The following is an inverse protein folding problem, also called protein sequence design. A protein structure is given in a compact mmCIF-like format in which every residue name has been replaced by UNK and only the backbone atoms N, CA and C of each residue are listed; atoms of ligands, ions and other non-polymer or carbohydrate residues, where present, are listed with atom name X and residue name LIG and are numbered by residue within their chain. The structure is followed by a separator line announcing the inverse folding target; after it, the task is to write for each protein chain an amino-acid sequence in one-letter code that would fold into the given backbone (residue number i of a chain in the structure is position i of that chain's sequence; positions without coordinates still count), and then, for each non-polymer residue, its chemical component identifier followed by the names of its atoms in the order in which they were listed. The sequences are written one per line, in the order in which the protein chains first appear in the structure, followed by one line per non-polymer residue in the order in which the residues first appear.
data_IF_388528190782
#
_entry.id   IF_388528190782
#
_cell.length_a   1.000
_cell.length_b   1.000
_cell.length_c   1.000
_cell.angle_alpha   90.00
_cell.angle_beta   90.00
_cell.angle_gamma   90.00
#
_symmetry.space_group_name_H-M   'P 1'
#
loop_
_entity.id
_entity.type
_entity.pdbx_description
1 polymer ?
#
# COMPACT_ATOMS: atom_id res chain seq x y z
N UNK A 1 10.94 -11.65 -20.56
CA UNK A 1 10.92 -10.33 -19.56
C UNK A 1 9.76 -10.20 -20.27
N UNK A 2 8.65 -9.65 -18.91
CA UNK A 2 7.57 -8.67 -19.03
C UNK A 2 7.90 -7.46 -19.65
N UNK A 3 6.88 -6.91 -20.48
CA UNK A 3 6.37 -5.81 -20.51
C UNK A 3 6.14 -5.04 -19.82
N UNK A 4 6.46 -3.51 -20.07
CA UNK A 4 6.19 -2.27 -18.69
C UNK A 4 4.77 -2.56 -19.07
N UNK A 5 4.40 -2.68 -19.89
CA UNK A 5 2.54 -2.63 -20.57
C UNK A 5 2.00 -3.92 -19.33
N UNK A 6 2.42 -4.92 -19.82
CA UNK A 6 1.71 -6.16 -18.95
C UNK A 6 2.06 -5.81 -17.36
N UNK A 7 3.08 -5.71 -17.14
CA UNK A 7 3.48 -5.46 -15.38
C UNK A 7 1.70 -3.90 -15.31
N UNK A 8 1.81 -2.94 -15.92
CA UNK A 8 0.97 -2.27 -15.84
C UNK A 8 -0.45 -2.71 -15.34
N UNK A 9 -0.52 -3.62 -16.07
CA UNK A 9 -2.15 -4.14 -16.28
C UNK A 9 -2.62 -4.92 -14.81
N UNK A 10 -1.29 -6.14 -14.67
CA UNK A 10 -1.13 -6.95 -13.47
C UNK A 10 -1.29 -6.12 -12.10
N UNK A 11 -0.27 -4.75 -12.46
CA UNK A 11 -0.10 -3.50 -11.36
C UNK A 11 -1.42 -3.11 -10.85
N UNK A 12 -2.43 -2.93 -11.86
CA UNK A 12 -3.81 -1.78 -11.91
C UNK A 12 -4.55 -2.61 -10.94
N UNK A 13 -4.91 -4.26 -10.95
CA UNK A 13 -5.46 -5.21 -10.39
C UNK A 13 -5.32 -4.97 -8.87
N UNK A 14 -4.35 -4.81 -8.72
CA UNK A 14 -3.60 -4.52 -7.14
C UNK A 14 -3.93 -3.35 -6.33
N UNK A 15 -4.25 -2.56 -7.26
CA UNK A 15 -3.83 -1.17 -6.90
C UNK A 15 -5.33 -0.09 -6.69
N UNK A 16 -6.41 -1.04 -7.27
CA UNK A 16 -7.75 -0.63 -6.74
C UNK A 16 -8.25 -0.42 -5.19
N UNK A 17 -8.41 -2.01 -4.37
CA UNK A 17 -8.26 -2.31 -3.25
C UNK A 17 -7.23 -1.37 -2.13
N UNK A 18 -6.17 -1.34 -2.76
CA UNK A 18 -5.04 -1.05 -2.08
C UNK A 18 -4.78 1.02 -2.18
N UNK A 19 -5.35 1.13 -3.10
CA UNK A 19 -6.47 2.65 -2.98
C UNK A 19 -7.63 3.09 -1.99
N UNK A 20 -8.52 2.00 -2.40
CA UNK A 20 -9.79 2.46 -1.17
C UNK A 20 -9.44 2.01 -0.05
N UNK A 21 -8.47 1.43 0.42
CA UNK A 21 -7.88 1.26 1.92
C UNK A 21 -7.06 2.32 2.48
N UNK A 22 -6.21 3.04 1.66
CA UNK A 22 -5.33 4.64 1.71
C UNK A 22 -6.39 5.39 2.59
N UNK A 23 -7.55 5.55 1.25
CA UNK A 23 -8.56 6.80 1.46
C UNK A 23 -9.45 6.55 2.27
N UNK A 24 -10.09 5.32 2.55
CA UNK A 24 -10.78 5.09 4.19
C UNK A 24 -10.00 5.16 5.40
N UNK A 25 -8.27 5.13 5.50
CA UNK A 25 -8.02 5.66 6.54
C UNK A 25 -7.64 6.45 6.74
N UNK A 26 -7.59 7.22 5.28
CA UNK A 26 -7.25 8.84 5.93
C UNK A 26 -8.44 9.98 6.06
N UNK A 27 -9.76 8.88 6.19
CA UNK A 27 -10.62 9.79 6.71
C UNK A 27 -11.42 11.39 5.97
N UNK A 28 -10.79 11.66 4.66
CA UNK A 28 -11.06 12.43 4.06
C UNK A 28 -12.57 12.72 4.32
N UNK A 29 -13.02 14.22 5.16
CA UNK A 29 -14.33 14.13 5.25
C UNK A 29 -15.15 14.64 3.85
N UNK A 30 -16.41 15.29 4.08
CA UNK A 30 -17.15 15.67 2.74
C UNK A 30 -17.16 14.66 1.65
N UNK A 31 -16.13 13.47 1.49
CA UNK A 31 -16.07 12.88 0.18
C UNK A 31 -16.67 11.27 0.38
N UNK A 32 -17.38 10.81 -0.40
CA UNK A 32 -17.60 9.44 -0.63
C UNK A 32 -16.21 8.76 -1.27
N UNK A 33 -15.34 8.06 -0.45
CA UNK A 33 -13.77 7.84 -1.24
C UNK A 33 -14.39 6.91 -2.12
N UNK A 34 -15.14 5.86 -1.65
CA UNK A 34 -15.59 4.88 -2.53
C UNK A 34 -16.54 4.82 -3.68
N UNK A 35 -17.58 5.69 -3.67
CA UNK A 35 -18.21 6.53 -4.91
C UNK A 35 -17.02 6.50 -6.13
N UNK A 36 -15.97 7.62 -5.09
CA UNK A 36 -15.00 8.22 -6.11
C UNK A 36 -14.11 7.18 -6.82
N UNK A 37 -13.64 6.86 -6.31
CA UNK A 37 -12.36 5.20 -6.54
C UNK A 37 -13.42 4.46 -7.40
N UNK A 38 -14.59 4.20 -7.18
CA UNK A 38 -15.15 3.25 -8.06
C UNK A 38 -15.89 4.19 -9.48
N UNK A 39 -15.54 5.37 -9.56
CA UNK A 39 -15.83 6.16 -10.23
C UNK A 39 -14.74 6.58 -11.68
N UNK A 40 -13.46 6.66 -10.72
CA UNK A 40 -12.24 6.39 -11.71
C UNK A 40 -12.14 5.12 -12.64
N UNK A 41 -12.41 3.83 -11.82
CA UNK A 41 -12.18 2.55 -12.15
C UNK A 41 -12.82 2.48 -13.15
N UNK A 42 -13.96 3.03 -13.30
CA UNK A 42 -15.39 2.56 -14.52
C UNK A 42 -14.55 3.14 -15.48
N UNK A 43 -14.20 4.56 -15.65
CA UNK A 43 -13.80 5.09 -16.95
C UNK A 43 -12.11 4.35 -17.40
N UNK A 44 -11.78 3.57 -16.50
CA UNK A 44 -10.38 2.33 -16.58
C UNK A 44 -8.96 2.91 -17.21
N UNK A 45 -9.20 4.33 -18.07
CA UNK A 45 -8.02 5.23 -18.36
C UNK A 45 -6.90 6.30 -17.60
N UNK A 46 -7.67 6.27 -16.44
CA UNK A 46 -7.64 7.43 -15.48
C UNK A 46 -7.07 6.65 -13.61
N UNK A 47 -6.93 5.21 -13.89
CA UNK A 47 -6.11 4.35 -12.53
C UNK A 47 -4.94 5.59 -12.13
N UNK A 48 -5.47 6.43 -11.15
CA UNK A 48 -4.01 7.29 -10.23
C UNK A 48 -3.28 6.27 -10.07
N UNK A 49 -1.70 6.58 -10.64
CA UNK A 49 -0.16 5.51 -10.78
C UNK A 49 0.35 7.05 -9.51
N UNK A 50 1.01 6.35 -8.11
CA UNK A 50 1.49 6.51 -7.47
C UNK A 50 2.79 5.92 -7.29
N UNK A 51 3.96 6.74 -6.96
CA UNK A 51 5.45 6.83 -7.24
C UNK A 51 6.04 7.23 -5.57
N UNK A 52 6.85 5.97 -5.40
CA UNK A 52 7.60 6.12 -4.41
C UNK A 52 9.10 6.74 -4.62
N UNK A 53 9.64 8.17 -4.13
CA UNK A 53 11.17 8.46 -4.48
C UNK A 53 11.95 8.76 -2.84
N UNK A 54 12.68 8.09 -2.49
CA UNK A 54 13.25 7.92 -1.72
C UNK A 54 14.96 9.13 -2.00
N UNK A 55 15.65 10.11 -1.28
CA UNK A 55 16.66 10.08 -1.18
C UNK A 55 17.57 10.12 -1.39
N UNK A 56 18.97 10.06 -2.15
CA UNK A 56 20.47 9.76 -1.45
C UNK A 56 20.57 10.23 -0.12
N UNK A 57 21.68 9.65 0.94
CA UNK A 57 22.14 9.82 2.02
C UNK A 57 22.99 9.11 2.62
N UNK A 58 23.15 7.73 2.20
CA UNK A 58 23.93 6.59 2.66
C UNK A 58 22.65 5.91 3.67
N UNK A 59 23.11 4.90 4.49
CA UNK A 59 22.39 4.28 5.61
C UNK A 59 21.40 5.00 6.10
N UNK A 60 21.72 6.52 6.92
CA UNK A 60 20.18 7.25 7.12
C UNK A 60 18.84 7.15 6.53
N UNK A 61 19.45 7.58 4.82
CA UNK A 61 18.30 7.75 3.81
C UNK A 61 17.45 6.48 3.93
N UNK A 62 18.17 5.32 3.83
CA UNK A 62 17.97 3.86 3.69
C UNK A 62 16.93 3.51 4.51
N UNK A 63 16.93 4.00 5.84
CA UNK A 63 16.70 3.49 6.79
C UNK A 63 15.27 4.32 7.13
N UNK A 64 15.22 5.88 6.91
CA UNK A 64 13.81 6.68 7.18
C UNK A 64 12.97 5.86 5.83
N UNK A 65 13.81 5.36 5.07
CA UNK A 65 12.79 5.33 3.31
C UNK A 65 12.46 4.02 3.90
N UNK A 66 13.09 2.65 4.32
CA UNK A 66 12.40 1.31 4.87
C UNK A 66 11.61 1.52 6.11
N UNK A 67 11.49 2.57 6.95
CA UNK A 67 10.18 2.87 7.92
C UNK A 67 9.44 3.18 7.53
N UNK A 68 9.59 3.97 6.21
CA UNK A 68 8.25 4.91 5.80
C UNK A 68 7.66 3.66 4.42
N UNK A 69 8.55 3.15 3.82
CA UNK A 69 7.98 1.58 3.09
C UNK A 69 7.33 0.66 4.00
N UNK A 70 7.52 0.08 5.36
CA UNK A 70 7.07 -0.80 6.14
C UNK A 70 5.89 -0.08 6.80
N UNK A 71 5.81 1.29 6.64
CA UNK A 71 4.42 2.35 7.39
C UNK A 71 3.28 1.70 6.06
N UNK A 72 3.72 1.78 4.56
CA UNK A 72 2.97 1.30 3.98
C UNK A 72 2.23 0.00 3.67
N UNK A 73 3.42 -0.86 3.62
CA UNK A 73 3.42 -2.15 3.28
C UNK A 73 1.98 -3.35 4.37
N UNK A 74 1.18 -3.15 3.98
CA UNK A 74 0.03 -4.13 4.35
C UNK A 74 0.70 -5.68 5.15
N UNK A 75 1.81 -6.46 5.00
CA UNK A 75 2.55 -7.43 5.42
C UNK A 75 3.52 -7.04 6.82
N UNK A 76 3.48 -5.18 6.99
CA UNK A 76 4.05 -5.16 8.31
C UNK A 76 3.09 -4.85 9.21
N UNK A 77 2.90 -5.61 10.28
CA UNK A 77 2.34 -6.03 11.37
C UNK A 77 2.39 -4.51 12.29
N UNK A 78 1.09 -4.45 12.99
CA UNK A 78 0.94 -3.02 13.76
C UNK A 78 0.76 -1.54 13.20
N UNK A 79 0.77 -1.42 12.06
CA UNK A 79 0.75 -0.62 11.50
C UNK A 79 -0.59 0.24 11.17
N UNK A 80 -1.42 -1.21 10.41
CA UNK A 80 -3.18 -1.02 9.83
C UNK A 80 -4.10 -1.07 11.00
N UNK A 81 -3.70 -0.83 12.18
CA UNK A 81 -5.01 -0.91 13.08
C UNK A 81 -5.17 -2.38 13.40
N UNK A 82 -4.62 -3.30 12.89
CA UNK A 82 -4.59 -4.80 13.47
C UNK A 82 -3.63 -5.05 14.66
N UNK A 83 -4.41 -5.58 15.98
CA UNK A 83 -3.98 -5.60 17.14
C UNK A 83 -2.75 -6.62 16.96
N UNK A 84 -1.48 -5.77 17.69
CA UNK A 84 -0.11 -6.68 17.24
C UNK A 84 -0.62 -8.26 19.07
N UNK A 85 -1.06 -9.40 18.52
CA UNK A 85 -1.15 -9.91 19.43
C UNK A 85 -1.92 -11.23 18.98
N UNK A 86 -0.86 -12.11 18.69
CA UNK A 86 -0.69 -13.64 19.37
C UNK A 86 0.68 -13.76 18.70
N UNK A 87 1.46 -13.77 19.61
CA UNK A 87 2.31 -14.71 19.78
C UNK A 87 1.75 -16.59 19.74
N UNK A 88 1.94 -16.99 18.77
CA UNK A 88 2.17 -18.58 18.76
C UNK A 88 2.93 -19.66 19.61
N UNK A 89 2.20 -19.46 20.73
CA UNK A 89 3.06 -20.60 21.92
C UNK A 89 2.99 -21.93 20.66
N UNK A 90 3.97 -22.82 20.26
CA UNK A 90 4.13 -23.78 19.16
C UNK A 90 5.23 -24.11 18.88
N UNK A 91 6.69 -23.72 18.92
CA UNK A 91 8.06 -24.17 18.64
C UNK A 91 8.61 -24.01 19.97
N UNK A 92 8.40 -25.50 20.25
CA UNK A 92 9.60 -26.05 20.89
C UNK A 92 10.56 -26.08 20.45
N UNK A 93 12.00 -25.42 20.22
CA UNK A 93 13.37 -25.56 19.62
C UNK A 93 14.04 -27.04 20.49
N UNK A 94 14.82 -27.68 19.78
CA UNK A 94 15.63 -28.74 20.72
C UNK A 94 16.94 -27.51 21.39
#
# INVERSE_FOLDING_TARGET
MASPATWLELRGNNTISALKDVLTRAKIGDIDTNAYANGIVRNGSALPRIGIAISGGGYRAIMNGAGAIAAFDNRTHGFHGRPSGRYSPGYNVP
#
